data_IF_480285511689
#
_entry.id   IF_480285511689
#
_cell.length_a   1.000
_cell.length_b   1.000
_cell.length_c   1.000
_cell.angle_alpha   90.00
_cell.angle_beta   90.00
_cell.angle_gamma   90.00
#
_symmetry.space_group_name_H-M   'P 1'
#
loop_
_entity.id
_entity.type
_entity.pdbx_description
1 polymer ?
#
# COMPACT_ATOMS: atom_id res chain seq x y z
N UNK A 1 -36.56 -55.97 1.98
CA UNK A 1 -36.23 -54.61 1.07
C UNK A 1 -35.98 -53.85 2.05
N UNK A 2 -34.62 -53.14 2.58
CA UNK A 2 -34.46 -52.02 3.33
C UNK A 2 -34.34 -50.67 3.16
N UNK A 3 -35.07 -50.00 3.66
CA UNK A 3 -35.19 -48.65 3.25
C UNK A 3 -33.80 -47.70 3.61
N UNK A 4 -32.89 -47.36 3.41
CA UNK A 4 -31.69 -46.67 3.78
C UNK A 4 -32.28 -45.33 3.90
N UNK A 5 -32.46 -44.53 5.04
CA UNK A 5 -32.66 -43.09 5.04
C UNK A 5 -31.51 -42.48 5.13
N UNK A 6 -31.03 -41.78 4.06
CA UNK A 6 -30.03 -40.84 3.81
C UNK A 6 -30.34 -39.52 5.00
N UNK A 7 -29.80 -39.06 5.74
CA UNK A 7 -30.09 -37.57 6.60
C UNK A 7 -28.38 -36.88 5.95
N UNK A 8 -29.21 -35.99 5.09
CA UNK A 8 -28.36 -34.49 4.84
C UNK A 8 -28.46 -33.78 5.85
N UNK A 9 -27.63 -33.66 6.54
CA UNK A 9 -27.08 -32.25 7.02
C UNK A 9 -26.96 -30.87 6.57
N UNK A 10 -27.70 -30.59 6.60
CA UNK A 10 -27.25 -28.73 5.65
C UNK A 10 -26.59 -27.55 6.86
N UNK A 11 -25.75 -28.13 6.81
CA UNK A 11 -24.60 -27.24 7.82
C UNK A 11 -24.29 -26.00 6.88
N UNK A 12 -25.00 -24.98 8.27
CA UNK A 12 -25.19 -23.38 7.51
C UNK A 12 -23.57 -23.01 7.97
N UNK A 13 -23.09 -22.59 7.00
CA UNK A 13 -21.35 -22.29 6.70
C UNK A 13 -22.09 -20.60 7.05
N UNK A 14 -21.87 -19.82 8.34
CA UNK A 14 -21.74 -18.68 8.93
C UNK A 14 -19.93 -18.32 8.23
N UNK A 15 -19.45 -17.23 7.86
CA UNK A 15 -18.47 -16.58 7.12
C UNK A 15 -17.97 -16.20 8.84
N UNK A 16 -16.76 -16.41 9.62
CA UNK A 16 -16.18 -15.36 10.51
C UNK A 16 -16.66 -13.79 10.25
N UNK A 17 -17.20 -13.08 11.05
CA UNK A 17 -17.23 -11.56 10.84
C UNK A 17 -15.44 -10.94 10.85
N UNK A 18 -14.94 -11.09 10.08
CA UNK A 18 -13.56 -10.63 10.19
C UNK A 18 -13.30 -9.36 10.43
N UNK A 19 -12.46 -8.93 11.80
CA UNK A 19 -12.02 -7.45 11.58
C UNK A 19 -12.09 -6.17 10.24
N UNK A 20 -12.36 -5.74 9.97
CA UNK A 20 -11.81 -4.35 8.79
C UNK A 20 -10.85 -4.48 9.02
N UNK A 21 -9.93 -3.96 7.54
CA UNK A 21 -7.85 -3.79 7.89
C UNK A 21 -8.00 -2.51 8.67
N UNK A 22 -9.00 -1.55 9.11
CA UNK A 22 -8.56 -0.22 9.15
C UNK A 22 -8.89 -0.38 11.14
N UNK A 23 -9.12 -1.61 11.37
CA UNK A 23 -9.23 -1.81 12.84
C UNK A 23 -8.02 -2.27 13.46
N UNK A 24 -6.93 -3.35 12.18
CA UNK A 24 -6.23 -3.31 12.76
C UNK A 24 -4.81 -2.16 12.57
N UNK A 25 -4.40 -2.21 14.36
CA UNK A 25 -3.49 -1.00 14.32
C UNK A 25 -2.08 -1.40 13.51
N UNK A 26 -1.53 -0.33 12.86
CA UNK A 26 -0.46 -0.96 12.08
C UNK A 26 0.56 -0.05 12.84
N UNK A 27 1.24 -1.60 13.83
CA UNK A 27 2.42 -1.09 14.78
C UNK A 27 3.44 -1.21 14.14
N UNK A 28 4.08 -0.60 13.37
CA UNK A 28 5.92 -0.47 12.93
C UNK A 28 6.77 -0.92 14.44
N UNK A 29 7.22 -2.08 13.75
CA UNK A 29 8.37 -2.77 14.63
C UNK A 29 9.35 -1.61 14.95
N UNK A 30 10.02 -1.37 15.67
CA UNK A 30 11.04 -0.24 16.34
C UNK A 30 12.28 -0.28 14.81
N UNK A 31 11.59 0.50 13.54
CA UNK A 31 12.66 0.44 12.39
C UNK A 31 13.47 1.01 12.66
N UNK A 32 14.61 0.80 11.39
CA UNK A 32 15.68 1.79 11.44
C UNK A 32 15.95 3.37 11.70
N UNK A 33 14.53 4.10 11.24
CA UNK A 33 14.86 5.52 12.07
C UNK A 33 13.22 5.39 13.39
N UNK A 34 12.83 6.54 14.09
CA UNK A 34 11.90 6.82 15.05
C UNK A 34 10.64 7.15 13.28
N UNK A 35 9.41 6.71 13.42
CA UNK A 35 8.21 7.53 12.93
C UNK A 35 8.39 8.73 13.45
N UNK A 36 7.64 9.33 11.84
CA UNK A 36 7.67 10.80 11.44
C UNK A 36 6.36 10.76 10.62
N UNK A 37 5.68 12.19 10.97
CA UNK A 37 5.06 12.59 10.34
C UNK A 37 5.62 13.86 9.06
N UNK A 38 5.06 13.32 7.76
CA UNK A 38 5.70 14.59 6.65
C UNK A 38 4.47 14.89 5.64
N UNK A 39 4.71 15.89 5.10
CA UNK A 39 3.75 16.38 4.33
C UNK A 39 4.27 16.04 2.75
N UNK A 40 3.43 15.20 1.61
CA UNK A 40 3.65 14.76 1.10
C UNK A 40 3.80 16.53 0.00
N UNK A 41 5.03 16.31 -0.76
CA UNK A 41 5.11 17.63 -1.79
C UNK A 41 4.79 17.33 -3.20
N UNK A 42 5.14 16.23 -2.88
CA UNK A 42 5.19 15.60 -5.15
C UNK A 42 5.47 14.10 -5.26
N UNK A 43 4.58 13.56 -6.02
CA UNK A 43 4.76 12.40 -6.33
C UNK A 43 5.23 11.99 -7.79
N UNK A 44 6.40 11.33 -8.04
CA UNK A 44 7.17 11.10 -9.24
C UNK A 44 6.93 9.87 -9.84
N UNK A 45 6.81 9.30 -9.17
CA UNK A 45 6.49 7.58 -10.00
C UNK A 45 4.79 6.79 -9.16
N UNK A 46 4.83 5.72 -9.37
CA UNK A 46 3.99 4.63 -8.64
C UNK A 46 3.75 4.43 -7.16
N UNK A 47 5.40 4.41 -7.02
CA UNK A 47 5.96 4.22 -5.56
C UNK A 47 6.66 5.18 -4.99
N UNK A 48 7.03 6.44 -5.84
CA UNK A 48 7.89 7.63 -5.12
C UNK A 48 7.79 8.31 -4.92
N UNK A 49 8.20 9.65 -4.58
CA UNK A 49 7.52 10.70 -4.33
C UNK A 49 8.55 11.65 -2.89
N UNK A 50 8.33 12.99 -2.89
CA UNK A 50 9.38 13.57 -2.46
C UNK A 50 8.14 14.32 -1.16
N UNK A 51 9.08 14.27 0.20
CA UNK A 51 8.09 15.34 1.16
C UNK A 51 8.63 16.24 1.38
N UNK A 52 7.91 17.48 2.11
CA UNK A 52 8.30 18.77 2.78
C UNK A 52 8.21 19.99 1.28
N UNK A 53 9.08 19.19 0.34
CA UNK A 53 9.47 20.54 -1.10
C UNK A 53 9.77 19.62 -2.22
N UNK A 54 9.18 19.41 -3.51
CA UNK A 54 9.81 18.84 -5.02
C UNK A 54 11.36 18.59 -4.82
N UNK A 55 11.92 17.55 -4.57
CA UNK A 55 13.61 17.18 -4.81
C UNK A 55 14.35 17.50 -3.63
N UNK A 56 13.48 17.82 -2.18
CA UNK A 56 14.58 17.55 -1.04
C UNK A 56 14.28 16.14 -0.58
N UNK A 57 13.50 15.66 0.32
CA UNK A 57 13.77 14.35 0.26
C UNK A 57 12.97 13.05 -0.36
N UNK A 58 13.23 12.16 -1.04
CA UNK A 58 12.87 11.36 -1.98
C UNK A 58 12.55 10.04 -0.87
N UNK A 59 11.62 9.60 -1.08
CA UNK A 59 10.94 8.46 -0.61
C UNK A 59 10.40 7.25 -1.35
N UNK A 60 10.80 6.40 -1.19
CA UNK A 60 10.54 5.38 -1.79
C UNK A 60 9.57 3.86 -1.17
N UNK A 61 8.52 3.43 -1.51
CA UNK A 61 7.50 3.13 -0.46
C UNK A 61 8.22 1.37 -1.20
N UNK A 62 8.46 0.52 0.62
CA UNK A 62 8.93 -0.43 0.71
C UNK A 62 7.79 -1.62 0.24
N UNK A 63 8.10 -2.73 -0.36
CA UNK A 63 6.98 -3.56 -0.75
C UNK A 63 6.58 -4.08 -1.89
N UNK A 64 6.65 -2.43 -2.46
CA UNK A 64 5.69 -1.65 -3.86
C UNK A 64 6.79 -1.69 -4.92
N UNK A 65 7.02 -2.14 -6.23
CA UNK A 65 7.44 -1.66 -7.15
C UNK A 65 6.67 -1.56 -8.65
N UNK A 66 6.35 -0.19 -8.71
CA UNK A 66 5.23 0.36 -10.14
C UNK A 66 6.06 0.78 -11.16
N UNK A 67 5.51 0.33 -12.06
CA UNK A 67 5.93 0.62 -13.71
C UNK A 67 6.47 1.86 -13.74
N UNK A 68 7.52 2.10 -14.21
CA UNK A 68 8.04 3.79 -13.88
C UNK A 68 7.79 4.18 -15.06
N UNK A 69 7.57 6.28 -14.81
CA UNK A 69 7.64 6.86 -15.90
C UNK A 69 8.87 7.67 -16.70
N UNK A 70 8.39 7.84 -17.87
CA UNK A 70 9.80 8.14 -18.71
C UNK A 70 10.30 9.28 -17.72
N UNK A 71 12.17 8.90 -18.04
CA UNK A 71 13.10 8.86 -17.27
C UNK A 71 14.04 9.26 -17.90
N UNK A 72 14.82 10.74 -18.55
CA UNK A 72 15.68 11.26 -19.58
C UNK A 72 15.57 11.00 -20.96
N UNK A 73 16.28 9.73 -21.45
CA UNK A 73 16.13 9.14 -22.58
C UNK A 73 15.03 7.23 -22.65
N UNK A 74 15.22 7.47 -21.18
CA UNK A 74 14.28 6.10 -21.30
C UNK A 74 12.80 6.24 -21.30
N UNK A 75 12.43 5.68 -21.90
CA UNK A 75 10.63 5.90 -22.11
C UNK A 75 9.87 4.85 -21.17
N UNK A 76 8.92 5.50 -20.95
CA UNK A 76 8.20 5.18 -19.54
C UNK A 76 7.47 3.54 -19.88
N UNK A 77 7.13 2.63 -18.83
CA UNK A 77 6.73 1.30 -19.01
C UNK A 77 5.37 1.63 -18.89
N UNK A 78 4.90 0.59 -19.36
CA UNK A 78 3.48 0.27 -19.76
C UNK A 78 2.80 0.50 -18.32
N UNK A 79 1.75 1.44 -18.37
CA UNK A 79 1.10 1.96 -16.96
C UNK A 79 1.89 2.86 -15.98
N UNK A 80 2.98 3.25 -16.36
CA UNK A 80 3.67 4.02 -15.29
C UNK A 80 2.97 5.66 -15.41
N UNK A 81 2.62 6.40 -15.70
CA UNK A 81 1.60 7.56 -15.91
C UNK A 81 0.25 6.78 -15.32
N UNK A 82 -0.68 5.56 -14.86
CA UNK A 82 -1.39 5.58 -14.16
C UNK A 82 -1.56 5.10 -12.88
N UNK A 83 -0.11 4.92 -12.34
CA UNK A 83 0.35 4.37 -11.21
C UNK A 83 0.41 5.57 -10.87
N UNK A 84 1.06 6.50 -11.56
CA UNK A 84 1.87 8.19 -10.55
C UNK A 84 0.50 9.04 -10.08
N UNK A 85 -0.41 8.88 -11.83
CA UNK A 85 -1.60 9.18 -11.13
C UNK A 85 -2.69 9.11 -9.64
N UNK A 86 -2.45 7.11 -9.50
CA UNK A 86 -2.88 6.80 -8.64
C UNK A 86 -2.59 7.19 -7.33
N UNK A 87 -1.13 6.92 -7.26
CA UNK A 87 -0.46 7.01 -6.04
C UNK A 87 -0.50 8.69 -5.87
N UNK A 88 -0.70 9.88 -6.61
CA UNK A 88 -0.68 11.13 -6.32
C UNK A 88 -2.45 11.07 -5.64
N UNK A 89 -3.45 10.87 -6.21
CA UNK A 89 -4.70 10.92 -6.07
C UNK A 89 -5.13 10.47 -4.16
N UNK A 90 -4.42 9.42 -4.17
CA UNK A 90 -4.11 9.01 -2.64
C UNK A 90 -3.14 10.27 -1.45
N UNK A 91 -2.36 10.38 -1.69
CA UNK A 91 -1.73 11.24 -1.24
C UNK A 91 -0.90 12.80 -1.53
N UNK A 92 -1.41 12.84 -2.52
CA UNK A 92 -0.94 14.32 -3.04
C UNK A 92 -1.23 15.43 -1.98
N UNK A 93 -0.23 16.26 -1.16
CA UNK A 93 -0.89 17.23 0.13
C UNK A 93 -1.37 16.63 1.03
N UNK A 94 -0.87 15.14 1.47
CA UNK A 94 -1.22 14.75 2.56
C UNK A 94 -0.45 14.88 3.53
N UNK A 95 -0.85 14.41 5.35
CA UNK A 95 -0.11 14.89 5.53
C UNK A 95 0.10 12.95 6.42
N UNK A 96 1.01 12.49 5.83
CA UNK A 96 1.39 10.89 6.69
C UNK A 96 2.30 10.60 7.06
N UNK A 97 2.31 9.31 7.99
CA UNK A 97 3.52 9.05 8.66
C UNK A 97 4.22 7.93 8.17
N UNK A 98 5.32 8.20 8.35
CA UNK A 98 6.79 7.28 7.64
C UNK A 98 7.18 6.57 8.72
N UNK A 99 7.27 5.35 8.07
CA UNK A 99 8.13 4.00 9.18
C UNK A 99 8.81 3.59 8.02
N UNK A 100 9.65 3.05 9.02
CA UNK A 100 10.83 2.32 8.37
C UNK A 100 10.67 0.80 8.67
N UNK A 101 11.81 0.16 8.20
CA UNK A 101 11.99 -1.20 8.26
C UNK A 101 13.44 -1.66 8.98
N UNK A 102 13.15 -2.74 9.39
CA UNK A 102 14.75 -2.78 10.18
C UNK A 102 15.72 -3.23 9.63
N UNK A 103 15.97 -3.38 8.70
CA UNK A 103 17.32 -2.92 7.26
C UNK A 103 17.63 -1.70 7.50
N UNK A 104 18.72 -1.15 7.95
CA UNK A 104 19.97 -0.05 7.62
C UNK A 104 21.29 -0.88 6.99
#
# INVERSE_FOLDING_TARGET
MGIWLLVLVAGCYTPPDLPLIDEIPIVAPEGCAPPREERVACVLDGDTLDVTSCGSERIRLLGINAPEISHGEEPAECWGEAAEIELRRILAGELVSLTFDDEC
#
